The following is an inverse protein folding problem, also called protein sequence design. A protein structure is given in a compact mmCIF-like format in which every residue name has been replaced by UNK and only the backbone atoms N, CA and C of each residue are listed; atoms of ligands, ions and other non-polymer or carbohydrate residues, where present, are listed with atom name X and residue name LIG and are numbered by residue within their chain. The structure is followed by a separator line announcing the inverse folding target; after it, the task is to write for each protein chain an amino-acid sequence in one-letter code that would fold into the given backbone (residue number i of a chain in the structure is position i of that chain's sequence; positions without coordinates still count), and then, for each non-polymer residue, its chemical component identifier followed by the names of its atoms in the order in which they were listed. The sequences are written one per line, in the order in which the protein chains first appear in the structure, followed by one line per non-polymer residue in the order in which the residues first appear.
data_IF_754260585528
#
_entry.id   IF_754260585528
#
_cell.length_a   1.000
_cell.length_b   1.000
_cell.length_c   1.000
_cell.angle_alpha   90.00
_cell.angle_beta   90.00
_cell.angle_gamma   90.00
#
_symmetry.space_group_name_H-M   'P 1'
#
loop_
_entity.id
_entity.type
_entity.pdbx_description
1 polymer ?
#
# COMPACT_ATOMS: atom_id res chain seq x y z
N UNK A 1 -8.33 -11.09 -30.17
CA UNK A 1 -6.99 -10.76 -29.43
C UNK A 1 -5.46 -11.70 -30.07
N UNK A 2 -4.45 -10.15 -29.89
CA UNK A 2 -3.53 -10.59 -30.94
C UNK A 2 -1.82 -10.67 -29.84
N UNK A 3 -1.36 -11.14 -29.74
CA UNK A 3 -0.08 -11.31 -29.05
C UNK A 3 1.08 -10.08 -29.55
N UNK A 4 1.34 -9.48 -29.31
CA UNK A 4 2.01 -7.96 -29.63
C UNK A 4 3.66 -7.75 -28.91
N UNK A 5 4.15 -8.58 -28.76
CA UNK A 5 5.60 -8.88 -27.97
C UNK A 5 5.79 -8.68 -26.63
N UNK A 6 6.74 -8.41 -26.03
CA UNK A 6 6.89 -8.54 -24.67
C UNK A 6 7.32 -6.60 -24.38
N UNK A 7 7.56 -6.44 -22.89
CA UNK A 7 7.62 -5.56 -22.52
C UNK A 7 8.80 -4.94 -22.68
N UNK A 8 9.40 -3.98 -23.19
CA UNK A 8 10.58 -3.38 -23.35
C UNK A 8 11.46 -3.61 -21.45
N UNK A 9 10.91 -3.06 -20.74
CA UNK A 9 11.40 -3.42 -19.91
C UNK A 9 11.37 -4.73 -18.91
N UNK A 10 10.58 -5.60 -19.00
CA UNK A 10 10.38 -6.79 -18.66
C UNK A 10 9.84 -8.05 -19.52
N UNK A 11 11.14 -8.65 -19.93
CA UNK A 11 11.13 -9.49 -21.34
C UNK A 11 10.76 -10.42 -21.05
N UNK A 12 9.95 -11.30 -19.93
CA UNK A 12 9.21 -12.16 -19.65
C UNK A 12 7.38 -11.56 -19.27
N UNK A 13 7.50 -10.17 -19.79
CA UNK A 13 6.43 -9.29 -19.60
C UNK A 13 5.31 -9.56 -21.01
N UNK A 14 4.09 -10.66 -21.65
CA UNK A 14 4.12 -10.81 -22.70
C UNK A 14 3.16 -9.94 -23.09
N UNK A 15 3.07 -8.76 -23.70
CA UNK A 15 1.54 -7.71 -24.02
C UNK A 15 0.73 -8.70 -24.86
N UNK A 16 -0.28 -7.80 -24.74
CA UNK A 16 -1.65 -8.75 -26.02
C UNK A 16 -2.58 -7.17 -26.34
N UNK A 17 -3.21 -6.92 -27.48
CA UNK A 17 -4.08 -6.40 -28.03
C UNK A 17 -5.56 -6.92 -28.64
N UNK A 18 -6.39 -6.31 -27.91
CA UNK A 18 -7.41 -6.46 -28.66
C UNK A 18 -7.55 -6.14 -30.18
N UNK A 19 -8.32 -7.22 -31.05
CA UNK A 19 -8.26 -6.62 -33.08
C UNK A 19 -9.49 -5.57 -32.94
N UNK A 20 -10.56 -5.76 -32.07
CA UNK A 20 -11.70 -5.30 -32.61
C UNK A 20 -11.37 -3.27 -32.15
N UNK A 21 -10.65 -2.76 -31.10
CA UNK A 21 -11.02 -2.10 -29.97
C UNK A 21 -9.23 -1.44 -30.16
N UNK A 22 -8.46 -2.12 -30.42
CA UNK A 22 -7.11 -1.87 -30.11
C UNK A 22 -6.57 -1.45 -29.02
N UNK A 23 -7.65 -1.93 -27.66
CA UNK A 23 -6.89 -1.77 -26.62
C UNK A 23 -5.70 -2.79 -25.92
N UNK A 24 -4.45 -2.27 -25.65
CA UNK A 24 -3.66 -2.82 -25.64
C UNK A 24 -3.56 -3.52 -23.91
N UNK A 25 -3.75 -4.87 -23.39
CA UNK A 25 -3.07 -5.26 -22.31
C UNK A 25 -2.34 -6.40 -22.06
N UNK A 26 -1.99 -6.42 -20.77
CA UNK A 26 -0.92 -7.63 -20.19
C UNK A 26 -1.63 -8.43 -18.69
N UNK A 27 -1.36 -9.81 -18.63
CA UNK A 27 -1.53 -10.72 -17.27
C UNK A 27 -1.98 -9.77 -16.08
N UNK A 28 -0.98 -8.31 -16.06
CA UNK A 28 -1.27 -7.82 -14.45
C UNK A 28 -2.16 -6.44 -14.69
N UNK A 29 -2.71 -6.25 -15.99
CA UNK A 29 -3.74 -5.00 -16.31
C UNK A 29 -4.78 -5.60 -15.55
N UNK A 30 -5.69 -4.40 -14.88
CA UNK A 30 -6.96 -4.55 -13.70
C UNK A 30 -6.35 -5.20 -12.39
N UNK A 31 -5.06 -5.64 -12.21
CA UNK A 31 -4.95 -5.91 -11.20
C UNK A 31 -3.76 -4.73 -10.27
N UNK A 32 -3.55 -4.60 -9.44
CA UNK A 32 -3.02 -3.69 -8.45
C UNK A 32 -1.88 -3.96 -8.99
N UNK A 33 -1.08 -4.74 -9.40
CA UNK A 33 0.42 -4.98 -9.66
C UNK A 33 0.03 -4.21 -11.57
N UNK A 34 -0.83 -3.61 -12.59
CA UNK A 34 -0.07 -2.91 -13.32
C UNK A 34 0.28 -1.68 -13.28
N UNK A 35 0.72 -1.28 -14.64
CA UNK A 35 1.79 0.11 -14.57
C UNK A 35 2.90 0.03 -13.69
N UNK A 36 3.09 -0.50 -13.52
CA UNK A 36 4.20 -1.33 -12.67
C UNK A 36 5.58 -1.26 -12.88
N UNK A 37 6.91 -0.86 -13.12
CA UNK A 37 8.14 -1.11 -13.21
C UNK A 37 8.77 -2.34 -12.92
N UNK A 38 8.38 -2.55 -11.30
CA UNK A 38 9.16 -3.58 -10.73
C UNK A 38 8.48 -5.15 -11.03
N UNK A 39 9.61 -5.59 -11.37
CA UNK A 39 8.85 -7.51 -11.64
C UNK A 39 8.27 -7.74 -10.31
N UNK A 40 7.70 -8.84 -11.05
CA UNK A 40 6.71 -9.62 -9.58
C UNK A 40 7.29 -10.09 -8.52
N UNK A 41 8.00 -10.98 -8.56
CA UNK A 41 9.00 -11.32 -7.64
C UNK A 41 9.41 -10.72 -6.52
N UNK A 42 9.88 -9.23 -6.84
CA UNK A 42 9.68 -8.31 -6.23
C UNK A 42 9.03 -7.68 -5.31
N UNK A 43 7.64 -7.90 -5.77
CA UNK A 43 6.60 -7.63 -5.20
C UNK A 43 5.86 -8.52 -3.71
N UNK A 44 6.39 -9.64 -4.45
CA UNK A 44 6.35 -11.08 -3.32
C UNK A 44 7.29 -11.12 -2.29
N UNK A 45 7.84 -10.61 -2.51
CA UNK A 45 9.52 -10.71 -1.10
C UNK A 45 8.75 -9.27 -0.59
N UNK A 46 8.33 -8.12 -1.29
CA UNK A 46 7.79 -6.70 -0.48
C UNK A 46 6.50 -7.15 0.47
N UNK A 47 6.05 -7.90 -0.10
CA UNK A 47 4.54 -8.34 0.96
C UNK A 47 5.09 -9.41 1.70
N UNK A 48 6.02 -10.70 1.64
CA UNK A 48 6.12 -10.88 2.75
C UNK A 48 7.30 -10.04 3.58
N UNK A 49 8.32 -9.42 3.26
CA UNK A 49 8.99 -8.56 4.29
C UNK A 49 7.69 -7.81 5.21
N UNK A 50 6.20 -6.89 4.51
CA UNK A 50 5.70 -6.30 5.35
C UNK A 50 5.23 -6.77 6.33
N UNK A 51 5.07 -8.53 6.41
CA UNK A 51 4.63 -9.45 7.24
C UNK A 51 5.80 -9.74 8.36
N UNK A 52 6.81 -9.52 8.28
CA UNK A 52 7.42 -9.77 8.88
C UNK A 52 7.44 -8.32 9.62
N UNK A 53 7.19 -7.21 9.45
CA UNK A 53 6.79 -5.56 10.09
C UNK A 53 8.39 -4.95 10.10
N UNK A 54 8.98 -5.16 9.01
CA UNK A 54 10.14 -4.51 8.03
C UNK A 54 9.66 -3.14 7.60
N UNK A 55 10.47 -2.31 8.16
CA UNK A 55 10.38 -1.01 7.93
C UNK A 55 10.65 -0.74 6.34
N UNK A 56 9.76 0.37 5.73
CA UNK A 56 10.18 0.45 4.12
C UNK A 56 11.73 1.05 3.72
N UNK A 57 12.37 1.12 4.83
CA UNK A 57 13.89 1.67 4.23
C UNK A 57 14.87 0.20 4.53
N UNK A 58 14.18 -0.76 5.59
CA UNK A 58 14.87 -2.08 5.75
C UNK A 58 14.49 -2.85 4.35
N UNK A 59 13.08 -2.80 3.82
CA UNK A 59 12.61 -3.84 3.01
C UNK A 59 13.50 -3.02 1.14
N UNK A 60 13.60 -1.80 1.11
CA UNK A 60 14.67 -1.38 0.20
C UNK A 60 15.93 -1.28 0.57
N UNK A 61 16.63 -2.15 1.57
CA UNK A 61 17.92 -2.24 1.49
C UNK A 61 17.87 -4.05 1.41
N UNK A 62 17.08 -4.86 1.28
CA UNK A 62 16.77 -6.15 1.04
C UNK A 62 16.81 -6.20 -0.16
N UNK A 63 16.14 -5.83 -1.20
CA UNK A 63 15.28 -5.62 -2.49
C UNK A 63 16.07 -5.18 -3.08
N UNK A 64 17.37 -4.26 -2.76
CA UNK A 64 18.00 -3.29 -3.75
C UNK A 64 17.71 -2.17 -4.24
N UNK A 65 16.19 -1.64 -3.82
CA UNK A 65 15.37 -0.49 -4.20
C UNK A 65 15.59 0.86 -3.87
N UNK A 66 15.07 1.94 -4.61
CA UNK A 66 15.06 2.94 -3.61
C UNK A 66 13.70 2.93 -2.63
N UNK A 67 14.32 3.72 -1.73
CA UNK A 67 13.26 3.83 -0.45
C UNK A 67 12.02 4.03 -0.85
N UNK A 68 11.69 5.21 -2.26
CA UNK A 68 10.61 5.90 -2.57
C UNK A 68 9.82 5.00 -3.41
N UNK A 69 10.51 3.57 -4.37
CA UNK A 69 9.53 2.79 -5.05
C UNK A 69 8.93 1.70 -3.74
N UNK A 70 9.84 1.26 -2.71
CA UNK A 70 9.44 0.80 -1.80
C UNK A 70 8.07 0.97 -1.25
N UNK A 71 8.31 2.22 -0.86
CA UNK A 71 7.25 3.21 -0.34
C UNK A 71 5.55 2.66 -0.89
N UNK A 72 5.69 3.31 -2.41
CA UNK A 72 4.76 3.10 -3.47
C UNK A 72 4.21 1.76 -3.81
N UNK A 73 5.25 0.52 -3.43
CA UNK A 73 4.41 -1.23 -3.13
C UNK A 73 3.84 -0.86 -2.28
N UNK A 74 4.55 -0.66 -0.71
CA UNK A 74 3.73 -1.26 0.39
C UNK A 74 2.47 -0.53 0.36
N UNK A 75 2.22 0.92 0.16
CA UNK A 75 1.12 1.81 -0.19
C UNK A 75 -0.23 0.94 -1.04
N UNK A 76 0.10 0.43 -2.50
CA UNK A 76 -0.24 -0.06 -3.64
C UNK A 76 -0.94 -1.40 -3.06
N UNK A 77 -0.05 -2.14 -2.31
CA UNK A 77 -0.42 -3.86 -1.25
C UNK A 77 -1.80 -3.48 -0.38
N UNK A 78 -1.17 -2.40 1.03
CA UNK A 78 -2.11 -2.54 1.61
C UNK A 78 -3.22 -1.50 0.65
N UNK A 79 -3.76 -1.00 -0.02
CA UNK A 79 -4.53 -0.05 -0.73
C UNK A 79 -5.38 -1.64 -1.11
N UNK A 80 -4.71 -2.32 -1.87
CA UNK A 80 -5.27 -3.87 -2.55
C UNK A 80 -6.25 -4.77 -1.48
N UNK A 81 -5.56 -4.73 -0.40
CA UNK A 81 -5.67 -5.66 0.48
C UNK A 81 -7.57 -4.79 1.04
N UNK A 82 -7.66 -3.49 1.35
CA UNK A 82 -8.68 -3.08 1.85
C UNK A 82 -9.07 -2.53 0.62
N UNK A 83 -8.98 -2.94 -0.22
CA UNK A 83 -10.40 -3.29 -1.28
C UNK A 83 -10.66 -4.33 -1.56
N UNK A 84 -10.10 -5.44 -1.21
CA UNK A 84 -10.53 -6.79 -1.20
C UNK A 84 -11.05 -7.04 0.08
N UNK A 85 -10.82 -6.58 0.92
CA UNK A 85 -11.60 -6.78 2.52
C UNK A 85 -12.92 -7.40 2.70
N UNK A 86 -13.46 -8.60 3.10
CA UNK A 86 -14.83 -8.67 2.70
C UNK A 86 -15.18 -7.17 3.96
N UNK A 87 -17.01 -7.17 3.88
CA UNK A 87 -17.96 -6.36 4.87
C UNK A 87 -17.34 -7.15 6.33
N UNK A 88 -17.05 -6.58 7.05
CA UNK A 88 -17.25 -7.34 8.14
C UNK A 88 -18.49 -7.02 9.42
N UNK A 89 -19.59 -7.98 9.78
CA UNK A 89 -20.30 -7.44 10.49
C UNK A 89 -19.56 -8.11 12.21
N UNK A 90 -19.96 -7.15 12.56
CA UNK A 90 -19.28 -7.63 14.28
C UNK A 90 -20.68 -8.25 15.02
N UNK A 91 -20.58 -9.30 16.00
CA UNK A 91 -21.68 -10.31 16.33
C UNK A 91 -21.48 -10.45 17.65
N UNK A 92 -22.07 -10.44 18.73
CA UNK A 92 -21.96 -10.58 20.36
C UNK A 92 -21.68 -9.52 20.65
N UNK A 93 -21.27 -10.03 21.85
CA UNK A 93 -19.86 -8.67 22.83
C UNK A 93 -19.26 -8.02 22.33
N UNK A 94 -19.15 -6.44 22.04
CA UNK A 94 -17.90 -5.77 21.04
C UNK A 94 -17.43 -4.98 22.55
N UNK A 95 -16.17 -4.65 22.48
CA UNK A 95 -15.66 -4.06 23.35
C UNK A 95 -14.95 -2.84 22.25
N UNK A 96 -14.96 -1.61 22.63
CA UNK A 96 -14.83 -0.44 21.68
C UNK A 96 -13.15 0.15 23.01
N UNK A 97 -12.43 0.49 21.94
CA UNK A 97 -11.19 1.27 23.34
C UNK A 97 -11.20 2.73 22.57
N UNK A 98 -10.80 3.47 22.75
CA UNK A 98 -10.86 4.93 22.48
C UNK A 98 -9.41 5.38 22.62
N UNK A 99 -8.48 5.69 21.74
CA UNK A 99 -7.13 6.54 21.67
C UNK A 99 -6.88 7.76 21.18
N UNK A 100 -6.89 8.66 21.96
CA UNK A 100 -6.21 9.96 21.79
C UNK A 100 -4.46 10.42 21.46
N UNK A 101 -4.72 10.62 19.93
CA UNK A 101 -3.42 10.60 19.51
C UNK A 101 -3.37 12.39 19.42
N UNK A 102 -2.84 13.01 20.32
CA UNK A 102 -2.35 14.10 20.59
C UNK A 102 -1.28 14.64 18.77
N UNK A 103 -1.95 15.28 17.79
CA UNK A 103 -0.67 15.86 17.18
C UNK A 103 0.04 16.96 17.51
N UNK A 104 1.53 16.96 18.00
CA UNK A 104 1.96 18.08 18.22
C UNK A 104 2.27 18.99 17.01
N UNK A 105 2.66 20.51 17.90
CA UNK A 105 1.97 21.33 16.92
C UNK A 105 4.24 21.48 16.40
N UNK A 106 4.56 21.21 15.59
CA UNK A 106 6.17 21.05 15.42
C UNK A 106 6.31 22.86 14.83
N UNK A 107 6.41 23.26 15.58
CA UNK A 107 7.47 24.75 15.50
C UNK A 107 6.44 25.75 15.81
N UNK A 108 5.52 25.30 16.72
CA UNK A 108 4.56 26.19 16.66
C UNK A 108 4.33 25.89 18.65
N UNK A 109 5.28 26.79 19.49
CA UNK A 109 5.00 26.15 20.85
C UNK A 109 3.90 26.39 21.45
N UNK A 110 3.65 28.10 20.97
CA UNK A 110 2.69 28.90 21.82
C UNK A 110 1.04 28.23 21.36
N UNK A 111 1.04 27.51 20.23
CA UNK A 111 -0.22 26.84 19.99
C UNK A 111 -0.40 25.91 20.91
N UNK A 112 0.49 25.22 21.33
CA UNK A 112 0.09 23.96 22.54
C UNK A 112 0.09 24.81 23.84
N UNK A 113 -1.65 25.26 24.10
CA UNK A 113 -2.03 25.39 25.38
C UNK A 113 -2.21 24.05 25.89
N UNK A 114 -1.37 23.69 27.21
CA UNK A 114 -1.64 22.79 27.83
C UNK A 114 -3.59 23.20 28.28
N UNK A 115 -4.36 22.49 27.23
CA UNK A 115 -5.98 21.96 27.87
C UNK A 115 -5.39 21.12 29.46
N UNK A 116 -5.59 21.62 30.42
CA UNK A 116 -5.77 20.55 31.60
C UNK A 116 -6.39 19.32 31.45
N UNK A 117 -5.74 17.85 31.45
CA UNK A 117 -6.23 16.95 31.27
C UNK A 117 -7.35 16.69 32.43
N UNK A 118 -7.02 17.26 33.09
CA UNK A 118 -8.17 17.56 34.42
C UNK A 118 -9.68 17.59 33.96
N UNK A 119 -9.94 18.57 33.38
CA UNK A 119 -11.66 18.64 32.32
C UNK A 119 -12.12 17.66 31.81
N UNK A 120 -11.44 16.12 31.59
CA UNK A 120 -11.87 15.18 30.69
C UNK A 120 -12.43 13.88 31.73
N UNK A 121 -11.96 14.34 33.09
CA UNK A 121 -12.36 13.22 33.81
C UNK A 121 -13.68 13.56 34.90
N UNK A 122 -14.28 14.85 34.61
CA UNK A 122 -15.01 15.49 35.34
C UNK A 122 -16.49 15.49 34.46
N UNK A 123 -16.73 14.76 34.01
CA UNK A 123 -18.10 14.38 32.65
C UNK A 123 -18.51 12.72 32.70
#
# INVERSE_FOLDING_TARGET
MVKRGFDETQAERQRYQCKTCGYRFDDLTGTIFADHHQPLPNWVLCLYFMGLNLSNQQIAQELDLNKDDVQQMTSQLRSGIVQSKPEVTLEGEVECDEVYVVTGHKGQPEAVKKKDVLDVAAA
#
